data_IF_255376946807
#
_entry.id   IF_255376946807
#
_cell.length_a   1.000
_cell.length_b   1.000
_cell.length_c   1.000
_cell.angle_alpha   90.00
_cell.angle_beta   90.00
_cell.angle_gamma   90.00
#
_symmetry.space_group_name_H-M   'P 1'
#
loop_
_entity.id
_entity.type
_entity.pdbx_description
1 polymer ?
#
# COMPACT_ATOMS: atom_id res chain seq x y z
N UNK A 1 90.54 -18.30 51.19
CA UNK A 1 90.60 -19.88 50.83
C UNK A 1 90.14 -20.98 50.54
N UNK A 2 89.76 -22.05 49.29
CA UNK A 2 89.53 -22.77 49.02
C UNK A 2 87.73 -22.98 49.12
N UNK A 3 86.66 -22.99 47.97
CA UNK A 3 87.41 -24.35 46.65
C UNK A 3 86.22 -24.04 45.92
N UNK A 4 86.02 -23.62 44.48
CA UNK A 4 85.32 -23.28 43.48
C UNK A 4 85.62 -25.21 42.87
N UNK A 5 84.82 -25.75 43.01
CA UNK A 5 84.82 -27.36 41.98
C UNK A 5 83.38 -28.03 42.16
N UNK A 6 82.82 -28.63 41.46
CA UNK A 6 82.57 -28.63 40.11
C UNK A 6 81.40 -29.34 39.51
N UNK A 7 80.47 -28.76 38.33
CA UNK A 7 79.93 -30.05 37.66
C UNK A 7 79.53 -29.69 36.37
N UNK A 8 80.38 -29.63 35.48
CA UNK A 8 80.22 -29.63 34.11
C UNK A 8 79.01 -30.79 33.57
N UNK A 9 78.19 -29.95 32.91
CA UNK A 9 77.40 -30.86 31.73
C UNK A 9 77.01 -29.70 30.61
N UNK A 10 78.04 -29.42 29.62
CA UNK A 10 77.17 -29.16 28.20
C UNK A 10 76.96 -30.44 27.98
N UNK A 11 75.16 -30.48 27.12
CA UNK A 11 75.19 -31.29 25.77
C UNK A 11 75.23 -30.74 24.83
N UNK A 12 76.43 -30.70 24.29
CA UNK A 12 76.54 -30.99 22.62
C UNK A 12 75.71 -30.05 21.80
N UNK A 13 76.44 -28.39 21.56
CA UNK A 13 76.03 -28.26 20.32
C UNK A 13 75.93 -28.91 18.76
N UNK A 14 74.51 -29.07 18.86
CA UNK A 14 74.52 -30.06 17.33
C UNK A 14 74.42 -28.44 16.82
N UNK A 15 75.43 -28.04 15.98
CA UNK A 15 75.16 -27.14 14.87
C UNK A 15 74.39 -27.71 13.80
N UNK A 16 72.96 -27.70 14.03
CA UNK A 16 72.58 -28.08 12.59
C UNK A 16 73.02 -27.01 11.38
N UNK A 17 73.92 -27.20 10.65
CA UNK A 17 73.80 -26.22 9.69
C UNK A 17 72.76 -26.15 8.68
N UNK A 18 72.24 -24.94 9.70
CA UNK A 18 71.09 -24.16 9.07
C UNK A 18 71.32 -23.40 7.35
N UNK A 19 70.86 -24.14 6.59
CA UNK A 19 71.39 -23.83 5.69
C UNK A 19 69.61 -22.25 5.48
N UNK A 20 70.17 -21.11 5.72
CA UNK A 20 69.85 -19.93 5.44
C UNK A 20 69.38 -19.60 4.17
N UNK A 21 70.28 -20.31 3.28
CA UNK A 21 69.49 -20.08 1.69
C UNK A 21 68.20 -20.93 1.42
N UNK A 22 68.33 -22.24 2.01
CA UNK A 22 66.83 -23.04 1.91
C UNK A 22 65.69 -22.63 2.46
N UNK A 23 66.02 -22.19 3.72
CA UNK A 23 65.09 -21.31 4.51
C UNK A 23 64.60 -19.97 4.08
N UNK A 24 65.09 -19.47 3.39
CA UNK A 24 64.81 -18.06 2.45
C UNK A 24 64.20 -18.62 1.25
N UNK A 25 64.81 -19.66 0.68
CA UNK A 25 63.64 -19.88 -0.97
C UNK A 25 62.46 -20.75 -0.22
N UNK A 26 62.24 -21.30 0.90
CA UNK A 26 61.22 -21.48 0.90
C UNK A 26 60.61 -20.66 2.03
N UNK A 27 60.58 -19.43 2.52
CA UNK A 27 59.91 -18.31 2.41
C UNK A 27 59.20 -17.25 1.67
N UNK A 28 60.02 -17.21 0.69
CA UNK A 28 59.38 -16.90 -0.63
C UNK A 28 58.54 -17.73 -1.20
N UNK A 29 58.90 -19.43 -1.47
CA UNK A 29 57.81 -20.35 -2.05
C UNK A 29 56.59 -20.16 -1.39
N UNK A 30 56.82 -19.89 0.41
CA UNK A 30 55.51 -19.37 0.81
C UNK A 30 54.95 -17.85 1.04
N UNK A 31 55.38 -16.84 0.53
CA UNK A 31 54.96 -15.44 0.62
C UNK A 31 54.64 -15.90 -1.20
N UNK A 32 54.76 -16.38 -1.88
CA UNK A 32 54.02 -16.21 -3.53
C UNK A 32 52.56 -17.40 -3.18
N UNK A 33 53.28 -18.19 -2.31
CA UNK A 33 51.47 -19.23 -2.34
C UNK A 33 50.39 -18.17 -1.39
N UNK A 34 50.73 -17.69 -0.34
CA UNK A 34 49.88 -16.93 -0.21
C UNK A 34 49.40 -15.67 -0.55
N UNK A 35 50.24 -15.09 -1.61
CA UNK A 35 49.52 -14.33 -2.53
C UNK A 35 48.62 -14.41 -3.56
N UNK A 36 48.96 -16.09 -3.98
CA UNK A 36 48.19 -16.58 -4.98
C UNK A 36 46.79 -16.61 -4.17
N UNK A 37 46.78 -17.32 -2.67
CA UNK A 37 45.54 -17.95 -1.79
C UNK A 37 45.13 -16.43 -1.99
N UNK A 38 45.94 -15.08 -1.65
CA UNK A 38 45.33 -13.62 -1.25
C UNK A 38 44.22 -12.98 -2.62
N UNK A 39 44.89 -13.70 -3.48
CA UNK A 39 44.63 -13.15 -4.86
C UNK A 39 43.38 -14.04 -4.74
N UNK A 40 43.79 -15.02 -5.12
CA UNK A 40 42.35 -16.33 -4.74
C UNK A 40 40.99 -15.97 -4.51
N UNK A 41 41.45 -15.74 -3.05
CA UNK A 41 40.13 -15.06 -1.92
C UNK A 41 39.49 -14.13 -1.86
N UNK A 42 40.35 -13.10 -3.10
CA UNK A 42 39.87 -11.64 -3.73
C UNK A 42 38.60 -11.95 -4.61
N UNK A 43 39.19 -12.22 -5.49
CA UNK A 43 38.65 -12.87 -6.75
C UNK A 43 37.14 -12.77 -6.09
N UNK A 44 37.35 -14.33 -5.43
CA UNK A 44 35.92 -15.39 -4.99
C UNK A 44 34.84 -14.14 -4.05
N UNK A 45 35.58 -13.16 -3.49
CA UNK A 45 35.25 -12.18 -2.42
C UNK A 45 34.30 -11.23 -3.62
N UNK A 46 35.14 -10.83 -4.55
CA UNK A 46 34.55 -9.90 -5.29
C UNK A 46 33.72 -10.19 -6.34
N UNK A 47 33.68 -11.62 -6.33
CA UNK A 47 32.36 -12.54 -7.26
C UNK A 47 31.31 -12.02 -6.67
N UNK A 48 31.69 -12.61 -5.25
CA UNK A 48 30.44 -13.30 -4.55
C UNK A 48 29.87 -12.07 -3.99
N UNK A 49 30.57 -10.46 -3.90
CA UNK A 49 29.53 -9.38 -3.85
C UNK A 49 29.03 -8.81 -4.99
N UNK A 50 29.50 -8.96 -5.83
CA UNK A 50 28.71 -8.95 -7.04
C UNK A 50 27.77 -9.66 -7.51
N UNK A 51 27.63 -10.67 -7.21
CA UNK A 51 26.33 -12.06 -7.35
C UNK A 51 25.17 -11.48 -6.06
N UNK A 52 25.67 -10.81 -5.36
CA UNK A 52 24.80 -10.29 -4.49
C UNK A 52 24.23 -8.82 -4.75
N UNK A 53 25.38 -7.86 -4.89
CA UNK A 53 24.47 -6.60 -5.79
C UNK A 53 23.51 -7.50 -6.44
N UNK A 54 23.84 -7.90 -7.34
CA UNK A 54 23.01 -8.36 -8.82
C UNK A 54 21.33 -8.87 -8.08
N UNK A 55 21.67 -9.73 -7.62
CA UNK A 55 20.87 -10.49 -6.72
C UNK A 55 19.84 -9.46 -5.94
N UNK A 56 20.80 -8.91 -5.24
CA UNK A 56 19.64 -7.11 -4.35
C UNK A 56 18.99 -6.47 -5.57
N UNK A 57 19.51 -6.49 -6.27
CA UNK A 57 18.72 -5.47 -7.06
C UNK A 57 17.71 -6.00 -8.09
N UNK A 58 17.77 -7.33 -8.34
CA UNK A 58 16.54 -7.84 -8.99
C UNK A 58 15.50 -8.89 -8.39
N UNK A 59 15.99 -8.42 -6.62
CA UNK A 59 14.78 -8.75 -5.97
C UNK A 59 14.53 -7.99 -5.16
N UNK A 60 15.00 -6.87 -5.21
CA UNK A 60 14.17 -5.41 -5.06
C UNK A 60 13.61 -4.92 -6.27
N UNK A 61 13.64 -5.28 -7.49
CA UNK A 61 13.00 -4.53 -8.63
C UNK A 61 11.65 -5.98 -8.44
N UNK A 62 12.28 -6.90 -8.49
CA UNK A 62 10.78 -8.19 -7.88
C UNK A 62 9.78 -7.77 -7.27
N UNK A 63 10.40 -7.45 -6.06
CA UNK A 63 9.71 -6.65 -4.72
C UNK A 63 8.75 -5.67 -4.78
N UNK A 64 8.97 -4.86 -5.99
CA UNK A 64 8.74 -3.62 -6.23
C UNK A 64 7.53 -3.92 -6.75
N UNK A 65 7.32 -4.78 -8.30
CA UNK A 65 6.24 -5.23 -8.94
C UNK A 65 5.80 -6.22 -8.60
N UNK A 66 6.49 -6.73 -7.35
CA UNK A 66 4.73 -7.75 -6.16
C UNK A 66 4.32 -7.22 -5.38
N UNK A 67 4.69 -6.06 -5.17
CA UNK A 67 4.08 -4.94 -3.97
C UNK A 67 2.95 -4.09 -5.09
N UNK A 68 3.79 -3.66 -6.09
CA UNK A 68 2.73 -3.34 -7.36
C UNK A 68 1.54 -3.68 -7.82
N UNK A 69 1.72 -5.22 -8.12
CA UNK A 69 0.34 -6.10 -8.40
C UNK A 69 -0.28 -6.24 -7.67
N UNK A 70 0.18 -6.60 -6.38
CA UNK A 70 -0.99 -6.54 -5.10
C UNK A 70 -1.49 -5.70 -4.66
N UNK A 71 -1.24 -4.55 -4.71
CA UNK A 71 -1.97 -3.42 -4.75
C UNK A 71 -2.98 -2.95 -5.72
N UNK A 72 -2.63 -3.21 -6.82
CA UNK A 72 -3.38 -3.31 -8.02
C UNK A 72 -4.64 -4.47 -7.67
N UNK A 73 -4.72 -5.89 -7.69
CA UNK A 73 -5.20 -6.40 -7.16
C UNK A 73 -6.04 -6.51 -6.31
N UNK A 74 -5.56 -5.76 -4.96
CA UNK A 74 -6.33 -5.71 -3.51
C UNK A 74 -7.32 -3.95 -4.23
N UNK A 75 -6.86 -3.07 -5.39
CA UNK A 75 -7.72 -2.46 -5.73
C UNK A 75 -8.66 -2.76 -6.28
N UNK A 76 -8.25 -3.42 -6.91
CA UNK A 76 -9.63 -4.20 -8.38
C UNK A 76 -10.65 -5.24 -7.34
N UNK A 77 -9.94 -5.96 -6.52
CA UNK A 77 -10.79 -6.65 -5.83
C UNK A 77 -11.86 -5.97 -4.40
N UNK A 78 -11.42 -4.86 -3.67
CA UNK A 78 -12.56 -3.63 -3.42
C UNK A 78 -12.84 -3.26 -3.97
N UNK A 79 -12.45 -2.63 -5.09
CA UNK A 79 -13.58 -2.27 -6.63
C UNK A 79 -14.87 -3.07 -7.27
N UNK A 80 -14.73 -4.41 -7.25
CA UNK A 80 -15.56 -5.27 -7.26
C UNK A 80 -16.40 -5.18 -6.10
N UNK A 81 -16.27 -5.60 -4.72
CA UNK A 81 -16.88 -6.06 -3.67
C UNK A 81 -17.55 -4.72 -3.38
N UNK A 82 -17.10 -3.68 -3.52
CA UNK A 82 -17.91 -2.11 -3.60
C UNK A 82 -18.81 -1.52 -4.69
N UNK A 83 -18.99 -2.23 -6.05
CA UNK A 83 -19.43 -2.42 -6.76
C UNK A 83 -21.09 -3.48 -6.38
N UNK A 84 -20.47 -4.62 -6.32
CA UNK A 84 -21.42 -5.89 -5.63
C UNK A 84 -22.44 -5.23 -4.61
N UNK A 85 -21.67 -4.43 -3.31
CA UNK A 85 -22.68 -3.77 -2.59
C UNK A 85 -23.37 -2.60 -2.73
N UNK A 86 -22.67 -1.98 -3.93
CA UNK A 86 -23.75 -0.79 -4.60
C UNK A 86 -25.30 -1.48 -4.74
N UNK A 87 -24.88 -2.53 -5.88
CA UNK A 87 -25.97 -3.40 -6.56
C UNK A 87 -26.91 -3.77 -5.54
N UNK A 88 -26.55 -4.28 -4.35
CA UNK A 88 -27.11 -5.04 -3.70
C UNK A 88 -27.88 -3.92 -2.49
N UNK A 89 -27.72 -2.57 -2.29
CA UNK A 89 -28.46 -2.00 -1.61
C UNK A 89 -28.83 -1.44 -2.78
N UNK A 90 -28.62 -0.79 -4.11
CA UNK A 90 -29.58 -0.36 -5.02
C UNK A 90 -30.75 -0.76 -5.36
N UNK A 91 -31.10 -2.96 -4.61
CA UNK A 91 -31.91 -3.62 -4.82
C UNK A 91 -32.99 -3.56 -4.04
N UNK A 92 -32.19 -3.52 -2.63
CA UNK A 92 -33.22 -3.38 -1.86
C UNK A 92 -33.88 -2.27 -1.41
N UNK A 93 -33.41 -0.88 -1.70
CA UNK A 93 -33.41 0.25 -1.10
C UNK A 93 -34.83 0.96 -2.68
N UNK A 94 -34.56 0.43 -3.73
CA UNK A 94 -35.17 0.81 -5.43
C UNK A 94 -34.23 1.94 -5.97
N UNK A 95 -33.25 2.60 -5.94
CA UNK A 95 -32.37 3.55 -5.69
C UNK A 95 -31.34 2.83 -6.99
N UNK A 96 -31.12 3.74 -7.79
CA UNK A 96 -29.98 3.00 -8.69
C UNK A 96 -28.60 3.76 -8.02
N UNK A 97 -28.10 2.18 -9.21
CA UNK A 97 -26.60 2.02 -8.04
C UNK A 97 -25.34 3.54 -8.21
N UNK A 98 -25.86 4.40 -9.61
CA UNK A 98 -25.14 5.16 -9.76
C UNK A 98 -25.33 6.64 -8.95
N UNK A 99 -26.31 6.59 -7.94
CA UNK A 99 -26.79 7.55 -6.69
C UNK A 99 -25.70 7.04 -5.45
N UNK A 100 -25.50 5.84 -5.41
CA UNK A 100 -25.37 5.50 -4.07
C UNK A 100 -23.55 5.52 -3.56
N UNK A 101 -23.33 6.02 -2.67
CA UNK A 101 -21.53 6.19 -2.44
C UNK A 101 -21.54 5.87 -1.52
N UNK A 102 -20.16 5.04 -1.05
CA UNK A 102 -19.88 4.71 -0.06
C UNK A 102 -18.27 4.01 -0.07
N UNK A 103 -18.12 3.59 0.94
CA UNK A 103 -16.39 2.70 0.98
C UNK A 103 -16.65 1.54 1.60
N UNK A 104 -17.57 1.81 2.17
CA UNK A 104 -18.28 0.83 3.04
C UNK A 104 -19.72 0.25 3.23
N UNK A 105 -20.26 -0.91 3.39
CA UNK A 105 -21.64 -1.34 3.08
C UNK A 105 -22.00 -0.56 3.81
N UNK A 106 -22.34 -0.31 5.30
CA UNK A 106 -22.86 1.07 6.27
C UNK A 106 -23.04 2.17 5.73
N UNK A 107 -22.13 2.96 4.95
CA UNK A 107 -21.83 3.97 4.87
C UNK A 107 -22.98 4.61 3.25
N UNK A 108 -22.85 3.20 2.14
CA UNK A 108 -23.51 2.84 0.88
C UNK A 108 -25.37 2.45 1.49
N UNK A 109 -25.44 2.15 2.82
CA UNK A 109 -26.76 1.19 3.04
C UNK A 109 -27.45 3.03 3.82
N UNK A 110 -26.76 3.83 4.53
CA UNK A 110 -26.68 5.07 5.22
C UNK A 110 -27.15 6.15 4.16
N UNK A 111 -25.94 6.27 2.89
CA UNK A 111 -26.23 7.10 1.92
C UNK A 111 -27.92 6.90 1.25
N UNK A 112 -28.02 5.59 0.62
CA UNK A 112 -29.40 5.03 0.40
C UNK A 112 -30.90 5.47 0.75
N UNK A 113 -30.38 4.96 2.32
CA UNK A 113 -31.52 5.70 3.16
C UNK A 113 -31.94 7.10 3.32
N UNK A 114 -30.76 7.79 3.26
CA UNK A 114 -30.96 9.66 3.13
C UNK A 114 -31.92 9.89 2.12
N UNK A 115 -30.94 9.39 0.68
CA UNK A 115 -31.65 9.51 -0.12
C UNK A 115 -33.45 9.31 -0.50
N UNK A 116 -33.74 7.85 -0.33
CA UNK A 116 -34.61 7.59 -0.11
C UNK A 116 -35.95 8.46 0.62
N UNK A 117 -35.23 8.77 1.94
CA UNK A 117 -35.90 10.00 2.86
C UNK A 117 -36.28 10.91 2.31
N UNK A 118 -35.07 12.01 1.45
CA UNK A 118 -35.44 12.98 0.73
C UNK A 118 -36.24 13.08 -0.10
N UNK A 119 -36.42 12.01 -0.75
CA UNK A 119 -37.22 11.66 -2.02
C UNK A 119 -38.40 11.50 -1.80
N UNK A 120 -38.95 10.51 -1.10
CA UNK A 120 -40.17 10.53 -0.07
C UNK A 120 -40.66 12.14 0.23
N UNK A 121 -40.02 12.67 1.08
CA UNK A 121 -40.46 14.27 1.47
C UNK A 121 -41.08 15.05 0.27
N UNK A 122 -39.75 14.91 -0.58
CA UNK A 122 -40.13 15.28 -1.86
C UNK A 122 -41.04 14.99 -3.03
N UNK A 123 -41.61 14.30 -3.11
CA UNK A 123 -42.34 13.29 -3.28
C UNK A 123 -44.08 13.59 -3.32
N UNK A 124 -43.99 13.44 -1.61
CA UNK A 124 -45.08 13.58 -0.82
C UNK A 124 -45.55 15.14 -0.66
N UNK A 125 -45.14 15.88 -1.67
CA UNK A 125 -45.79 17.45 -1.47
C UNK A 125 -46.87 17.26 -2.70
N UNK A 126 -47.53 16.96 -2.09
CA UNK A 126 -49.01 17.18 -3.30
C UNK A 126 -49.19 18.17 -3.46
N UNK A 127 -49.37 18.88 -5.04
CA UNK A 127 -49.84 19.72 -5.56
C UNK A 127 -51.49 20.49 -4.68
N UNK A 128 -51.37 21.36 -4.59
CA UNK A 128 -53.32 21.39 -4.83
C UNK A 128 -53.34 20.93 -5.40
N UNK A 129 -54.64 19.99 -5.52
CA UNK A 129 -55.24 19.43 -6.58
C UNK A 129 -56.59 20.53 -7.17
N UNK A 130 -56.41 21.53 -8.55
CA UNK A 130 -57.16 22.15 -9.12
C UNK A 130 -58.42 21.24 -9.05
N UNK A 131 -59.39 21.28 -8.55
CA UNK A 131 -60.50 20.62 -9.11
C UNK A 131 -61.38 21.85 -10.15
N UNK A 132 -61.04 21.34 -11.39
CA UNK A 132 -62.03 21.53 -12.60
C UNK A 132 -61.06 22.67 -13.50
N UNK A 133 -60.32 23.13 -13.89
CA UNK A 133 -59.52 23.90 -14.05
C UNK A 133 -60.20 25.23 -15.19
N UNK A 134 -61.00 24.66 -15.62
CA UNK A 134 -61.61 25.47 -16.88
C UNK A 134 -63.13 25.76 -15.92
N UNK A 135 -63.90 25.84 -14.70
CA UNK A 135 -64.96 26.32 -14.75
C UNK A 135 -64.42 27.97 -13.91
N UNK A 136 -65.68 28.79 -14.64
CA UNK A 136 -65.97 30.08 -14.23
C UNK A 136 -66.59 29.56 -12.95
N UNK A 137 -66.36 30.52 -11.73
CA UNK A 137 -67.45 30.50 -10.69
C UNK A 137 -68.48 31.23 -11.55
N UNK A 138 -69.89 30.45 -11.03
CA UNK A 138 -71.48 30.40 -11.07
C UNK A 138 -71.48 31.61 -10.39
N UNK A 139 -71.05 33.50 -10.68
CA UNK A 139 -71.46 34.43 -10.03
C UNK A 139 -72.92 34.58 -10.54
N UNK A 140 -73.03 34.67 -9.70
CA UNK A 140 -75.06 35.37 -10.22
C UNK A 140 -74.64 36.95 -10.52
N UNK A 141 -75.40 37.48 -11.35
CA UNK A 141 -74.88 38.46 -11.90
C UNK A 141 -75.38 39.95 -10.80
N UNK A 142 -76.01 39.82 -9.72
CA UNK A 142 -76.40 40.30 -8.51
C UNK A 142 -75.54 40.15 -7.50
N UNK A 143 -74.25 39.44 -7.33
CA UNK A 143 -73.50 39.40 -6.45
C UNK A 143 -72.24 39.92 -6.93
N UNK A 144 -71.52 40.73 -7.93
CA UNK A 144 -70.67 40.77 -8.96
C UNK A 144 -71.13 42.58 -8.38
N UNK A 145 -72.53 43.11 -8.57
CA UNK A 145 -73.07 44.44 -7.97
C UNK A 145 -72.65 44.45 -6.79
N UNK A 146 -73.06 43.68 -5.52
CA UNK A 146 -72.65 43.87 -4.18
C UNK A 146 -71.16 43.40 -4.08
N UNK A 147 -70.46 42.99 -4.28
CA UNK A 147 -69.16 43.10 -4.66
C UNK A 147 -68.54 44.07 -4.97
N UNK A 148 -68.83 44.66 -5.95
CA UNK A 148 -68.07 46.35 -6.32
C UNK A 148 -68.66 47.31 -5.48
N UNK A 149 -70.19 47.28 -4.64
CA UNK A 149 -70.42 48.20 -4.09
C UNK A 149 -69.39 47.99 -2.80
N UNK A 150 -69.15 47.08 -2.51
CA UNK A 150 -68.25 46.63 -0.78
C UNK A 150 -66.92 47.14 -1.50
N UNK A 151 -66.35 47.05 -2.08
CA UNK A 151 -65.09 47.47 -2.59
C UNK A 151 -64.53 49.09 -2.72
N UNK A 152 -65.65 49.84 -3.63
CA UNK A 152 -66.13 51.66 -3.55
C UNK A 152 -66.59 52.05 -2.46
N UNK A 153 -67.03 51.50 -1.58
CA UNK A 153 -67.58 52.30 -1.03
C UNK A 153 -66.85 52.23 0.76
N UNK A 154 -66.01 52.07 0.71
CA UNK A 154 -64.54 53.09 1.78
C UNK A 154 -64.21 54.39 1.86
#
# INVERSE_FOLDING_TARGET
>A
MAENQQSEQEPNGESQDIDYKAKYEEAIAHSREWEKRAKANKTAADELEQLKQSQMSDAEKAAAKTAKLQKELEELKAEKQSNAWRSQVASETGLPANLITGSTLEEMQANAKSISEYVAAQTGRKLPEVNNPGKQPDVAPNDLLQFASNVFSN
#
